data_IF_586108609463
#
_entry.id   IF_586108609463
#
_cell.length_a   1.000
_cell.length_b   1.000
_cell.length_c   1.000
_cell.angle_alpha   90.00
_cell.angle_beta   90.00
_cell.angle_gamma   90.00
#
_symmetry.space_group_name_H-M   'P 1'
#
loop_
_entity.id
_entity.type
_entity.pdbx_description
1 polymer ?
#
# COMPACT_ATOMS: atom_id res chain seq x y z
N UNK A 1 19.92 65.02 -13.75
CA UNK A 1 21.10 64.46 -14.21
C UNK A 1 21.43 63.22 -13.22
N UNK A 2 21.29 62.34 -15.00
CA UNK A 2 22.08 62.23 -15.93
C UNK A 2 23.22 61.12 -15.59
N UNK A 3 23.15 59.91 -15.90
CA UNK A 3 24.30 59.55 -17.07
C UNK A 3 23.70 57.87 -16.78
N UNK A 4 23.64 57.69 -18.53
CA UNK A 4 23.55 56.49 -19.24
C UNK A 4 25.06 55.87 -19.24
N UNK A 5 24.84 54.31 -19.74
CA UNK A 5 25.56 53.56 -20.70
C UNK A 5 26.05 52.27 -19.69
N UNK A 6 25.99 50.99 -20.16
CA UNK A 6 25.90 50.10 -21.34
C UNK A 6 26.29 48.87 -21.39
N UNK A 7 25.25 48.29 -21.75
CA UNK A 7 25.47 47.25 -22.53
C UNK A 7 26.80 46.19 -22.36
N UNK A 8 26.47 44.74 -22.37
CA UNK A 8 27.99 44.05 -22.58
C UNK A 8 26.86 42.24 -22.60
N UNK A 9 26.19 41.98 -24.21
CA UNK A 9 25.48 40.84 -24.36
C UNK A 9 27.09 39.88 -24.79
N UNK A 10 26.78 38.55 -24.40
CA UNK A 10 27.74 37.50 -25.26
C UNK A 10 27.08 36.16 -24.81
N UNK A 11 26.37 35.62 -26.07
CA UNK A 11 25.96 34.27 -26.01
C UNK A 11 27.07 33.55 -27.50
N UNK A 12 27.73 32.58 -26.98
CA UNK A 12 28.63 31.59 -28.04
C UNK A 12 27.77 30.35 -28.00
N UNK A 13 27.10 29.99 -28.81
CA UNK A 13 27.03 28.20 -29.37
C UNK A 13 28.44 27.71 -30.34
N UNK A 14 28.98 26.82 -29.87
CA UNK A 14 29.71 25.65 -30.77
C UNK A 14 29.32 24.76 -30.93
N UNK A 15 28.83 23.86 -32.19
CA UNK A 15 28.28 22.52 -32.28
C UNK A 15 29.88 21.67 -33.12
N UNK A 16 29.79 20.13 -32.93
CA UNK A 16 30.66 19.34 -33.18
C UNK A 16 31.92 19.31 -34.09
N UNK A 17 31.87 17.77 -34.24
CA UNK A 17 32.80 17.42 -34.45
C UNK A 17 33.98 16.20 -33.93
N UNK A 18 34.34 14.96 -33.53
CA UNK A 18 34.38 13.87 -34.76
C UNK A 18 34.97 12.94 -34.75
N UNK A 19 35.34 11.56 -35.15
CA UNK A 19 35.82 10.42 -35.12
C UNK A 19 35.31 9.53 -34.54
N UNK A 20 34.80 8.02 -35.10
CA UNK A 20 35.08 6.77 -35.46
C UNK A 20 35.78 6.48 -34.70
N UNK A 21 35.26 5.28 -34.32
CA UNK A 21 36.56 3.89 -34.74
C UNK A 21 35.30 2.55 -34.83
N UNK A 22 35.69 1.70 -35.92
CA UNK A 22 34.78 0.47 -36.65
C UNK A 22 35.40 -0.36 -35.87
N UNK A 23 34.95 -1.59 -35.32
CA UNK A 23 35.83 -3.30 -35.68
C UNK A 23 34.52 -4.09 -35.31
N UNK A 24 34.39 -4.48 -36.82
CA UNK A 24 33.61 -5.60 -36.85
C UNK A 24 34.06 -7.10 -36.29
N UNK A 25 33.01 -7.68 -35.67
CA UNK A 25 33.34 -9.39 -36.10
C UNK A 25 32.29 -9.74 -35.84
N UNK A 26 31.45 -10.20 -37.28
CA UNK A 26 30.15 -11.88 -36.94
C UNK A 26 30.79 -12.98 -37.47
N UNK A 27 31.24 -13.82 -36.89
CA UNK A 27 31.47 -15.48 -37.68
C UNK A 27 31.10 -16.47 -37.04
N UNK A 28 30.39 -17.06 -37.74
CA UNK A 28 29.57 -18.12 -37.35
C UNK A 28 29.68 -18.70 -39.47
N UNK A 29 29.44 -20.17 -39.13
CA UNK A 29 29.03 -21.74 -38.77
C UNK A 29 30.72 -22.38 -39.70
N UNK A 30 30.15 -23.89 -39.35
CA UNK A 30 29.21 -24.55 -40.36
C UNK A 30 28.73 -25.73 -39.84
N UNK A 31 27.62 -26.32 -40.11
CA UNK A 31 26.63 -27.77 -40.08
C UNK A 31 27.49 -28.81 -40.62
N UNK A 32 27.32 -30.03 -39.67
CA UNK A 32 27.06 -31.19 -40.28
C UNK A 32 26.00 -32.25 -39.83
N UNK A 33 25.14 -32.55 -40.61
CA UNK A 33 24.00 -33.76 -40.74
C UNK A 33 24.45 -34.77 -40.29
N UNK A 34 23.57 -35.49 -39.78
CA UNK A 34 22.72 -36.82 -39.77
C UNK A 34 21.68 -37.38 -38.84
N UNK A 35 20.77 -37.50 -39.18
CA UNK A 35 20.07 -38.91 -39.83
C UNK A 35 18.35 -39.46 -39.15
N UNK A 36 17.41 -39.58 -40.34
CA UNK A 36 16.29 -39.58 -40.21
C UNK A 36 16.25 -40.82 -39.83
N UNK A 37 15.02 -41.91 -38.79
CA UNK A 37 14.19 -42.81 -38.86
C UNK A 37 12.95 -42.67 -38.27
N UNK A 38 12.51 -43.12 -38.84
CA UNK A 38 11.11 -43.56 -38.32
C UNK A 38 10.45 -44.57 -38.19
N UNK A 39 10.00 -45.04 -36.75
CA UNK A 39 9.20 -45.98 -36.93
C UNK A 39 7.88 -46.24 -35.68
N UNK A 40 6.96 -47.04 -36.80
CA UNK A 40 5.80 -46.83 -36.33
C UNK A 40 5.33 -48.08 -35.57
N UNK A 41 4.02 -47.85 -34.90
CA UNK A 41 3.21 -49.18 -34.63
C UNK A 41 3.67 -50.21 -33.37
N UNK A 42 2.75 -50.45 -32.86
CA UNK A 42 1.96 -51.46 -32.37
C UNK A 42 1.35 -51.41 -30.43
N UNK A 43 -0.17 -52.00 -31.25
CA UNK A 43 -0.75 -52.04 -30.23
C UNK A 43 -1.48 -53.39 -30.13
N UNK A 44 -2.44 -54.26 -29.33
CA UNK A 44 -2.15 -54.52 -28.40
C UNK A 44 -1.99 -56.37 -28.34
N UNK A 45 -1.35 -57.03 -27.65
CA UNK A 45 -1.49 -58.53 -27.49
C UNK A 45 -1.92 -58.60 -25.69
N UNK A 46 -2.90 -60.22 -25.99
CA UNK A 46 -3.23 -60.25 -24.62
C UNK A 46 -2.62 -61.59 -24.08
N UNK A 47 -2.53 -61.20 -22.87
CA UNK A 47 -2.42 -62.07 -21.77
C UNK A 47 -3.49 -62.40 -20.79
N UNK A 48 -3.25 -63.55 -20.19
CA UNK A 48 -4.45 -64.46 -19.96
C UNK A 48 -5.19 -63.77 -18.49
N UNK A 49 -6.27 -64.40 -18.31
CA UNK A 49 -6.49 -63.70 -16.77
C UNK A 49 -6.36 -64.63 -15.75
N UNK A 50 -5.77 -64.21 -14.46
CA UNK A 50 -5.80 -64.85 -13.32
C UNK A 50 -7.25 -65.62 -12.78
N UNK A 51 -7.27 -66.73 -11.95
CA UNK A 51 -7.92 -67.33 -10.96
C UNK A 51 -8.86 -66.37 -9.86
N UNK A 52 -9.87 -66.87 -9.63
CA UNK A 52 -10.22 -66.36 -8.52
C UNK A 52 -9.55 -66.59 -7.07
N UNK A 53 -9.25 -65.56 -6.06
CA UNK A 53 -8.55 -65.90 -5.01
C UNK A 53 -9.37 -65.99 -4.22
N UNK A 54 -9.17 -66.90 -3.01
CA UNK A 54 -10.49 -67.24 -1.73
C UNK A 54 -10.68 -65.92 -1.08
N UNK A 55 -11.86 -66.28 -0.90
CA UNK A 55 -12.50 -64.37 0.26
C UNK A 55 -12.37 -64.40 1.41
N UNK A 56 -11.57 -63.49 1.65
CA UNK A 56 -11.57 -62.95 2.82
C UNK A 56 -11.69 -62.95 4.35
N UNK A 57 -11.63 -64.03 5.46
CA UNK A 57 -11.86 -63.93 6.61
C UNK A 57 -12.49 -62.28 7.46
N UNK A 58 -13.66 -62.97 8.19
CA UNK A 58 -14.21 -61.05 8.68
C UNK A 58 -13.28 -61.20 9.71
N UNK A 59 -12.44 -59.45 9.24
CA UNK A 59 -11.61 -58.79 10.60
C UNK A 59 -13.09 -58.30 11.76
N UNK A 60 -12.26 -58.20 12.78
CA UNK A 60 -12.67 -57.92 14.09
C UNK A 60 -13.28 -56.70 13.67
N UNK A 61 -14.68 -55.89 14.83
CA UNK A 61 -15.05 -54.98 14.42
C UNK A 61 -14.40 -53.57 14.71
N UNK A 62 -13.88 -52.98 14.28
CA UNK A 62 -12.94 -51.79 14.66
C UNK A 62 -13.61 -50.90 15.61
N UNK A 63 -13.27 -50.40 16.58
CA UNK A 63 -14.64 -49.78 17.63
C UNK A 63 -14.28 -48.40 17.15
N UNK A 64 -15.92 -48.06 16.79
CA UNK A 64 -16.70 -46.84 16.45
C UNK A 64 -15.68 -45.89 16.28
N UNK A 65 -14.74 -45.17 15.67
CA UNK A 65 -14.27 -43.72 15.94
C UNK A 65 -15.61 -43.32 15.98
N UNK A 66 -15.02 -42.18 17.19
CA UNK A 66 -16.04 -41.28 17.41
C UNK A 66 -15.83 -40.22 16.45
N UNK A 67 -16.82 -39.81 15.81
CA UNK A 67 -16.58 -38.94 14.28
C UNK A 67 -16.67 -37.23 15.36
N UNK A 68 -15.09 -36.39 15.44
CA UNK A 68 -15.64 -35.49 15.96
C UNK A 68 -16.84 -34.84 15.38
N UNK A 69 -17.13 -33.86 16.43
CA UNK A 69 -18.30 -33.21 16.02
C UNK A 69 -17.75 -32.08 14.62
N UNK A 70 -18.63 -32.06 13.78
CA UNK A 70 -18.44 -31.09 12.62
C UNK A 70 -18.64 -29.69 13.27
N UNK A 71 -16.80 -29.64 13.97
CA UNK A 71 -16.56 -28.19 14.08
C UNK A 71 -16.89 -27.13 12.72
N UNK A 72 -17.90 -26.40 12.56
CA UNK A 72 -17.90 -25.09 11.62
C UNK A 72 -16.86 -24.17 12.28
N UNK A 73 -15.76 -24.88 11.81
CA UNK A 73 -14.64 -24.13 11.81
C UNK A 73 -14.55 -22.63 10.86
N UNK A 74 -15.11 -21.68 10.97
CA UNK A 74 -15.00 -20.32 10.69
C UNK A 74 -13.37 -20.34 11.75
N UNK A 75 -11.99 -20.32 11.14
CA UNK A 75 -11.00 -20.02 11.38
C UNK A 75 -11.59 -18.46 12.04
N UNK A 76 -11.33 -17.76 13.30
CA UNK A 76 -11.27 -16.43 14.18
C UNK A 76 -11.28 -15.40 12.63
N UNK A 77 -12.04 -15.00 12.04
CA UNK A 77 -11.54 -13.86 11.38
C UNK A 77 -11.39 -12.75 12.30
N UNK A 78 -10.29 -12.91 12.08
CA UNK A 78 -9.17 -11.15 12.67
C UNK A 78 -9.84 -9.77 12.56
N UNK A 79 -11.05 -9.74 13.62
CA UNK A 79 -11.59 -7.73 13.36
C UNK A 79 -10.64 -7.14 13.65
N UNK A 80 -10.55 -6.48 12.37
CA UNK A 80 -9.91 -5.18 12.28
C UNK A 80 -10.47 -4.60 13.42
N UNK A 81 -9.11 -3.32 14.04
CA UNK A 81 -9.87 -2.66 15.22
C UNK A 81 -10.64 -1.24 14.43
N UNK A 82 -11.65 -0.64 14.87
CA UNK A 82 -12.47 0.86 14.73
C UNK A 82 -11.20 1.82 14.21
N UNK A 83 -11.43 2.68 13.34
CA UNK A 83 -11.05 4.21 13.43
C UNK A 83 -12.25 4.90 14.17
N UNK A 84 -11.32 5.82 14.97
CA UNK A 84 -12.71 6.82 15.32
C UNK A 84 -13.66 7.52 14.12
N UNK A 85 -14.86 7.27 14.43
CA UNK A 85 -15.50 8.08 13.50
C UNK A 85 -17.05 8.99 14.29
N UNK A 86 -16.89 9.92 14.50
CA UNK A 86 -16.73 10.82 12.73
C UNK A 86 -14.96 10.64 12.70
N UNK A 87 -14.22 11.19 12.12
CA UNK A 87 -13.27 10.93 11.99
C UNK A 87 -12.53 12.47 12.56
N UNK A 88 -11.97 11.96 13.06
CA UNK A 88 -10.99 13.56 14.19
C UNK A 88 -10.69 14.51 13.22
N UNK A 89 -10.73 15.36 13.67
CA UNK A 89 -10.30 16.92 13.00
C UNK A 89 -9.04 16.67 11.92
N UNK A 90 -9.35 16.81 10.62
CA UNK A 90 -7.81 16.41 10.52
C UNK A 90 -7.81 18.19 9.50
N UNK A 91 -6.32 18.36 9.47
CA UNK A 91 -5.84 18.98 8.92
C UNK A 91 -6.21 20.33 7.13
N UNK A 92 -6.16 19.05 6.20
CA UNK A 92 -6.53 19.06 4.93
C UNK A 92 -7.39 17.87 4.81
N UNK A 93 -7.86 17.69 3.56
CA UNK A 93 -8.32 16.53 2.79
C UNK A 93 -8.52 16.67 1.15
N UNK A 94 -8.23 15.64 0.45
CA UNK A 94 -8.69 15.90 -1.14
C UNK A 94 -9.27 14.38 -1.47
N UNK A 95 -10.64 14.69 -2.24
CA UNK A 95 -11.18 13.73 -2.93
C UNK A 95 -10.53 12.98 -3.66
N UNK A 96 -10.42 11.77 -4.15
CA UNK A 96 -9.86 10.74 -4.91
C UNK A 96 -10.89 10.31 -5.97
N UNK A 97 -10.39 10.61 -7.20
CA UNK A 97 -11.27 10.15 -8.24
C UNK A 97 -11.66 8.80 -8.44
N UNK A 98 -13.07 8.76 -8.71
CA UNK A 98 -13.41 7.24 -8.48
C UNK A 98 -12.39 6.26 -9.76
N UNK A 99 -12.44 6.78 -11.21
CA UNK A 99 -11.33 5.88 -11.85
C UNK A 99 -9.92 5.77 -11.86
N UNK A 100 -9.63 6.69 -10.84
CA UNK A 100 -8.07 6.12 -10.58
C UNK A 100 -7.87 5.08 -9.68
N UNK A 101 -9.21 4.66 -8.77
CA UNK A 101 -9.49 3.60 -7.32
C UNK A 101 -10.08 2.55 -7.89
N UNK A 102 -11.02 2.63 -8.81
CA UNK A 102 -11.88 1.76 -9.23
C UNK A 102 -12.03 1.28 -10.97
N UNK A 103 -11.55 0.95 -11.84
CA UNK A 103 -11.56 1.32 -12.96
C UNK A 103 -11.99 0.19 -13.41
N UNK A 104 -13.34 -0.43 -13.04
CA UNK A 104 -14.30 -1.69 -13.50
C UNK A 104 -15.47 -1.87 -13.29
N UNK A 105 -16.42 -2.39 -13.97
CA UNK A 105 -17.39 -2.30 -14.21
C UNK A 105 -18.15 -2.79 -13.00
N UNK A 106 -17.82 -3.50 -12.29
CA UNK A 106 -18.70 -4.01 -10.58
C UNK A 106 -17.29 -3.88 -9.73
N UNK A 107 -16.39 -2.61 -9.03
CA UNK A 107 -15.77 -3.08 -8.46
C UNK A 107 -15.65 -3.41 -6.79
N UNK A 108 -15.13 -4.04 -6.20
CA UNK A 108 -15.34 -4.22 -5.03
C UNK A 108 -14.20 -3.75 -4.45
N UNK A 109 -14.34 -3.51 -2.82
CA UNK A 109 -13.45 -2.74 -1.25
C UNK A 109 -12.37 -3.43 -1.82
N UNK A 110 -12.02 -4.67 -2.07
CA UNK A 110 -10.74 -5.11 -2.26
C UNK A 110 -9.83 -4.66 -3.01
N UNK A 111 -10.48 -4.42 -4.46
CA UNK A 111 -9.66 -4.12 -5.76
C UNK A 111 -9.41 -2.36 -5.23
N UNK A 112 -9.82 -1.59 -4.52
CA UNK A 112 -10.17 0.08 -3.95
C UNK A 112 -8.60 -0.17 -3.37
N UNK A 113 -8.79 -1.00 -2.27
CA UNK A 113 -7.82 -1.45 -1.10
C UNK A 113 -6.35 -1.30 -1.96
N UNK A 114 -6.20 -2.38 -3.03
CA UNK A 114 -4.91 -2.76 -3.41
C UNK A 114 -4.54 -1.37 -4.41
N UNK A 115 -5.43 -0.52 -4.88
CA UNK A 115 -4.83 0.58 -5.50
C UNK A 115 -4.39 1.29 -4.65
N UNK A 116 -4.68 1.28 -3.48
CA UNK A 116 -4.05 2.60 -2.72
C UNK A 116 -2.92 1.83 -1.72
N UNK A 117 -2.44 0.70 -1.49
CA UNK A 117 -1.68 0.16 -1.30
C UNK A 117 -0.57 0.24 -2.58
N UNK A 118 -1.20 -0.08 -3.50
CA UNK A 118 -0.02 0.07 -4.93
C UNK A 118 0.29 1.77 -4.75
N UNK A 119 -0.65 2.86 -4.76
CA UNK A 119 -0.23 4.04 -4.76
C UNK A 119 1.01 4.25 -3.56
N UNK A 120 0.54 3.85 -2.38
CA UNK A 120 1.90 3.92 -1.14
C UNK A 120 2.91 3.27 -1.13
N UNK A 121 2.91 1.64 -1.72
CA UNK A 121 4.15 1.41 -2.48
C UNK A 121 5.10 2.47 -3.98
N UNK A 122 4.78 2.72 -4.48
CA UNK A 122 4.90 3.86 -5.41
C UNK A 122 5.67 5.41 -4.91
N UNK A 123 4.78 5.27 -3.66
CA UNK A 123 5.33 6.67 -3.13
C UNK A 123 6.11 6.33 -1.86
N UNK A 124 6.81 5.13 -2.01
CA UNK A 124 7.95 4.70 -1.14
C UNK A 124 7.09 4.90 0.66
N UNK A 125 6.05 4.60 0.67
CA UNK A 125 5.50 3.82 1.98
C UNK A 125 5.37 2.23 2.08
N UNK A 126 6.60 2.52 2.65
CA UNK A 126 6.73 0.91 3.43
C UNK A 126 5.80 0.17 4.09
N UNK A 127 4.75 0.52 4.91
CA UNK A 127 4.03 0.34 6.05
C UNK A 127 2.64 1.13 5.82
N UNK A 128 1.73 0.47 5.73
CA UNK A 128 0.56 1.00 6.44
C UNK A 128 -0.56 0.30 6.84
N UNK A 129 -1.64 0.47 7.39
CA UNK A 129 -2.50 0.16 8.97
C UNK A 129 -4.08 -0.24 8.36
N UNK A 130 -4.71 -0.92 8.18
CA UNK A 130 -6.44 -1.47 7.83
C UNK A 130 -6.81 -0.82 9.10
N UNK A 131 -7.99 0.07 9.24
CA UNK A 131 -9.06 0.12 9.94
C UNK A 131 -10.41 -0.36 9.62
N UNK A 132 -11.26 -0.54 10.09
CA UNK A 132 -12.72 -0.79 9.72
C UNK A 132 -13.22 0.57 10.38
N UNK A 133 -14.21 0.95 9.06
CA UNK A 133 -15.07 2.28 9.47
C UNK A 133 -16.46 2.03 9.20
N UNK A 134 -17.89 2.58 9.39
CA UNK A 134 -19.02 2.54 8.79
C UNK A 134 -18.51 2.37 7.45
N UNK A 135 -19.69 1.63 6.36
CA UNK A 135 -19.49 1.58 5.37
C UNK A 135 -18.30 0.72 4.26
N UNK A 136 -17.48 0.87 4.77
CA UNK A 136 -15.33 0.27 4.59
C UNK A 136 -14.62 0.45 5.21
N UNK A 137 -13.87 0.95 4.79
CA UNK A 137 -12.46 0.86 5.22
C UNK A 137 -11.69 2.26 5.46
N UNK A 138 -10.73 2.39 6.63
CA UNK A 138 -9.57 3.36 6.37
C UNK A 138 -8.65 2.41 6.42
N UNK A 139 -7.06 3.03 5.76
CA UNK A 139 -6.06 3.16 5.43
C UNK A 139 -5.31 4.08 6.12
N UNK A 140 -4.38 3.82 6.84
CA UNK A 140 -3.57 4.40 7.54
C UNK A 140 -2.20 4.83 6.75
N UNK A 141 -1.38 5.82 6.45
CA UNK A 141 0.31 5.56 6.26
C UNK A 141 0.81 5.36 7.27
N UNK A 142 2.26 4.98 7.15
CA UNK A 142 3.24 5.50 8.53
C UNK A 142 3.34 6.60 8.61
N UNK A 143 3.85 7.25 9.61
CA UNK A 143 4.24 8.64 10.03
C UNK A 143 5.05 9.49 8.93
N UNK A 144 4.89 10.33 8.59
CA UNK A 144 6.17 11.22 7.34
C UNK A 144 6.45 11.85 8.06
N UNK A 145 8.13 12.42 7.93
CA UNK A 145 8.45 13.49 8.66
C UNK A 145 8.81 14.14 6.92
N UNK A 146 8.48 15.75 7.31
CA UNK A 146 8.11 16.88 6.11
C UNK A 146 8.68 17.76 6.28
N UNK A 147 9.09 18.69 5.19
CA UNK A 147 9.60 20.48 5.20
C UNK A 147 8.32 21.13 5.54
N UNK A 148 8.61 22.41 5.97
CA UNK A 148 7.51 23.44 6.21
C UNK A 148 6.56 23.83 4.94
N UNK A 149 7.06 23.06 3.88
CA UNK A 149 6.65 23.09 2.40
C UNK A 149 5.74 21.97 2.20
N UNK A 150 5.52 21.29 3.04
CA UNK A 150 5.08 19.86 2.70
C UNK A 150 6.13 18.29 1.91
N UNK A 151 6.99 18.60 1.17
CA UNK A 151 7.84 18.20 0.64
C UNK A 151 8.55 17.19 1.43
N UNK A 152 8.57 15.65 1.49
CA UNK A 152 9.48 14.86 2.33
C UNK A 152 10.68 14.76 2.37
N UNK A 153 10.99 14.72 3.72
CA UNK A 153 12.46 13.96 3.96
C UNK A 153 12.70 13.48 2.41
N UNK A 154 14.49 13.22 2.34
CA UNK A 154 14.94 12.55 1.36
C UNK A 154 14.90 10.95 2.84
N UNK A 155 15.17 9.66 2.08
CA UNK A 155 15.21 8.74 3.10
C UNK A 155 17.29 8.68 3.49
N UNK A 156 17.24 8.11 5.21
CA UNK A 156 16.73 7.68 6.01
C UNK A 156 15.15 8.74 7.08
N UNK A 157 16.09 10.62 6.11
CA UNK A 157 15.43 11.11 7.41
C UNK A 157 13.49 11.67 6.96
N UNK A 158 13.06 10.99 5.96
CA UNK A 158 11.64 10.66 6.18
C UNK A 158 10.79 9.97 6.75
N UNK A 159 11.73 8.82 7.73
CA UNK A 159 11.27 7.88 8.23
C UNK A 159 11.73 7.50 9.74
N UNK A 160 12.18 8.88 9.88
CA UNK A 160 13.01 9.01 11.02
C UNK A 160 12.50 8.88 12.16
N UNK A 161 11.07 8.81 12.13
CA UNK A 161 10.30 7.59 13.27
C UNK A 161 9.85 6.24 13.31
N UNK A 162 11.10 5.61 13.78
CA UNK A 162 10.75 4.40 13.77
C UNK A 162 9.57 3.54 13.86
N UNK A 163 8.98 2.62 13.27
CA UNK A 163 7.88 2.09 13.73
C UNK A 163 8.77 0.60 14.59
N UNK A 164 8.07 0.52 15.30
CA UNK A 164 9.16 -1.05 16.43
C UNK A 164 8.55 -2.11 15.69
N UNK A 165 9.36 -2.78 15.28
CA UNK A 165 8.78 -4.26 14.66
C UNK A 165 8.21 -5.47 16.24
N UNK A 166 6.48 -5.72 15.03
CA UNK A 166 5.82 -6.31 16.05
C UNK A 166 6.31 -7.40 16.98
N UNK A 167 6.46 -7.54 18.71
CA UNK A 167 6.24 -8.06 19.32
C UNK A 167 6.21 -7.63 20.69
N UNK A 168 6.64 -6.06 21.15
CA UNK A 168 5.96 -5.66 22.46
C UNK A 168 5.86 -4.61 22.04
N UNK A 169 4.56 -3.92 23.68
CA UNK A 169 3.35 -3.19 23.28
C UNK A 169 3.75 -1.76 23.19
N UNK A 170 2.11 -1.27 22.96
CA UNK A 170 1.55 0.05 22.65
C UNK A 170 2.55 1.21 23.38
N UNK A 171 3.06 0.92 24.42
CA UNK A 171 3.67 1.86 25.27
C UNK A 171 5.15 2.70 24.18
N UNK A 172 5.95 1.47 23.67
CA UNK A 172 7.13 2.02 23.15
C UNK A 172 7.12 2.73 22.02
N UNK A 173 6.44 2.95 21.35
CA UNK A 173 5.86 3.17 20.33
C UNK A 173 5.42 5.08 20.41
N UNK A 174 4.86 5.30 21.30
CA UNK A 174 4.30 6.89 21.44
C UNK A 174 5.75 7.46 22.37
N UNK A 175 7.17 6.93 22.56
CA UNK A 175 8.11 7.61 22.71
C UNK A 175 8.22 7.84 21.18
N UNK A 176 8.88 7.11 20.25
CA UNK A 176 9.46 7.43 19.16
C UNK A 176 8.73 9.39 18.24
N UNK A 177 7.48 9.36 18.28
CA UNK A 177 7.28 10.89 18.31
C UNK A 177 7.70 11.76 19.61
N UNK A 178 8.02 11.61 20.47
CA UNK A 178 7.97 12.43 21.72
C UNK A 178 9.41 12.04 21.82
N UNK A 179 10.26 11.68 21.35
CA UNK A 179 11.89 11.36 20.92
C UNK A 179 12.37 12.35 19.48
N UNK A 180 11.20 12.30 18.52
CA UNK A 180 11.51 12.68 16.99
C UNK A 180 11.89 13.88 17.17
N UNK A 181 12.89 14.22 16.22
CA UNK A 181 13.64 15.73 16.40
C UNK A 181 12.14 16.63 16.16
N UNK A 182 12.54 17.83 16.43
CA UNK A 182 11.82 18.66 16.15
C UNK A 182 11.79 18.97 14.81
N UNK A 183 10.47 19.52 14.18
CA UNK A 183 9.82 19.28 12.60
C UNK A 183 8.29 19.34 12.20
N UNK A 184 8.10 18.97 11.45
CA UNK A 184 6.92 18.98 10.71
C UNK A 184 6.35 17.27 10.12
N UNK A 185 5.49 16.62 10.91
CA UNK A 185 5.72 15.48 10.26
C UNK A 185 3.99 14.97 9.80
N UNK A 186 3.37 14.46 8.76
CA UNK A 186 2.03 13.70 8.26
C UNK A 186 1.89 12.44 8.45
N UNK A 187 0.70 12.06 8.90
CA UNK A 187 -0.20 10.66 8.29
C UNK A 187 -1.17 10.81 7.59
N UNK A 188 -0.95 10.59 6.25
CA UNK A 188 -2.14 10.58 5.36
C UNK A 188 -3.37 9.41 5.45
N UNK A 189 -4.71 9.34 5.73
CA UNK A 189 -5.66 8.28 5.62
C UNK A 189 -6.33 8.13 4.46
N UNK A 190 -6.47 7.11 3.98
CA UNK A 190 -7.41 6.97 2.86
C UNK A 190 -9.05 6.55 3.43
N UNK A 191 -9.79 7.26 3.04
CA UNK A 191 -11.17 6.78 3.86
C UNK A 191 -12.14 6.32 2.68
N UNK A 192 -12.44 5.07 2.40
CA UNK A 192 -13.36 4.43 1.56
C UNK A 192 -14.71 3.82 2.05
N UNK A 193 -15.68 4.77 2.17
CA UNK A 193 -17.00 4.79 2.32
C UNK A 193 -18.51 5.02 1.84
N UNK A 194 -19.84 4.48 1.75
CA UNK A 194 -20.82 5.40 1.26
C UNK A 194 -21.70 5.98 2.21
N UNK A 195 -21.07 6.47 3.48
CA UNK A 195 -21.80 7.18 4.58
C UNK A 195 -21.24 8.69 4.48
N UNK A 196 -22.00 9.80 4.35
CA UNK A 196 -21.44 11.25 4.77
C UNK A 196 -20.71 11.22 5.92
N UNK A 197 -20.01 12.04 6.18
CA UNK A 197 -19.41 12.33 7.28
C UNK A 197 -18.59 13.98 7.28
N UNK A 198 -18.46 14.21 8.56
CA UNK A 198 -17.75 15.41 8.94
C UNK A 198 -16.74 14.93 10.12
N UNK A 199 -15.74 16.10 9.98
CA UNK A 199 -14.57 15.92 10.93
C UNK A 199 -15.43 16.53 12.47
N UNK A 200 -14.91 15.39 13.35
CA UNK A 200 -15.08 15.70 14.88
C UNK A 200 -14.80 17.31 14.95
N UNK A 201 -15.44 17.78 16.24
CA UNK A 201 -15.12 19.55 16.34
C UNK A 201 -13.66 19.25 17.01
N UNK A 202 -12.97 18.22 17.87
CA UNK A 202 -11.22 18.24 18.40
C UNK A 202 -10.55 17.80 17.44
N UNK A 203 -9.61 18.24 17.11
CA UNK A 203 -8.08 17.63 16.84
C UNK A 203 -7.92 16.16 17.90
N UNK A 204 -7.41 15.45 17.23
CA UNK A 204 -6.64 14.01 17.72
C UNK A 204 -5.73 14.54 18.55
N UNK A 205 -6.31 14.11 19.99
CA UNK A 205 -4.39 14.03 20.63
C UNK A 205 -3.17 13.33 19.93
N UNK A 206 -2.14 13.49 20.35
CA UNK A 206 -1.29 12.98 20.13
C UNK A 206 -1.01 11.17 20.13
N UNK A 207 -1.78 10.92 21.41
CA UNK A 207 -2.29 9.55 21.67
C UNK A 207 -2.79 8.94 20.87
N UNK A 208 -4.20 9.10 20.00
CA UNK A 208 -5.02 9.03 18.79
C UNK A 208 -4.83 8.80 17.47
N UNK A 209 -4.01 10.09 17.38
CA UNK A 209 -2.85 9.81 15.72
C UNK A 209 -2.40 8.55 16.02
N UNK A 210 -1.70 8.36 17.10
CA UNK A 210 -0.69 7.20 17.60
C UNK A 210 -1.43 5.69 17.16
N UNK A 211 -2.69 5.46 17.61
CA UNK A 211 -3.53 4.15 17.48
C UNK A 211 -3.94 3.99 15.71
N UNK A 212 -3.89 5.25 15.18
CA UNK A 212 -4.17 4.87 14.05
C UNK A 212 -3.21 4.39 13.16
N UNK A 213 -2.19 4.05 13.40
CA UNK A 213 -0.63 4.29 12.79
C UNK A 213 -0.25 2.46 12.98
N UNK A 214 -0.25 2.20 14.36
CA UNK A 214 0.05 0.97 15.03
C UNK A 214 -1.00 -0.33 15.42
N UNK A 215 -2.02 -0.08 15.33
CA UNK A 215 -3.17 -0.85 15.73
C UNK A 215 -3.85 -1.33 15.14
N UNK A 216 -3.48 -0.96 13.31
CA UNK A 216 -4.50 -1.30 12.27
C UNK A 216 -4.25 -2.75 11.56
N UNK A 217 -5.31 -3.36 11.20
CA UNK A 217 -4.79 -4.45 10.73
C UNK A 217 -4.25 -4.77 9.31
N UNK A 218 -2.84 -5.94 8.80
CA UNK A 218 -1.90 -5.70 7.90
C UNK A 218 -3.07 -6.28 7.05
N UNK A 219 -4.26 -6.41 6.87
CA UNK A 219 -4.73 -7.01 5.87
C UNK A 219 -6.17 -6.25 6.11
N UNK A 220 -6.86 -5.97 4.58
CA UNK A 220 -8.23 -5.67 5.08
C UNK A 220 -9.36 -7.02 4.68
N UNK A 221 -10.07 -7.90 5.74
CA UNK A 221 -10.22 -8.77 6.14
C UNK A 221 -11.61 -9.21 4.45
N UNK A 222 -11.74 -10.22 4.06
CA UNK A 222 -12.30 -10.84 3.01
C UNK A 222 -13.91 -10.78 3.15
N UNK A 223 -14.24 -10.11 4.49
CA UNK A 223 -15.74 -9.72 4.26
C UNK A 223 -16.12 -8.23 4.20
N UNK A 224 -15.09 -7.48 4.21
CA UNK A 224 -14.94 -5.89 4.01
C UNK A 224 -14.73 -6.01 2.27
N UNK A 225 -13.24 -6.67 1.77
CA UNK A 225 -12.64 -6.54 0.82
C UNK A 225 -13.69 -7.30 -0.32
N UNK A 226 -14.59 -8.30 -0.10
CA UNK A 226 -15.85 -8.55 -1.08
C UNK A 226 -16.93 -7.65 -1.23
N UNK A 227 -16.85 -7.15 -0.20
CA UNK A 227 -18.36 -5.87 -0.60
C UNK A 227 -18.26 -4.87 -1.73
N UNK A 228 -19.37 -4.94 -2.09
CA UNK A 228 -19.46 -3.94 -3.57
C UNK A 228 -18.99 -2.13 -3.08
N UNK A 229 -17.84 -1.79 -4.35
CA UNK A 229 -17.87 -0.60 -4.41
C UNK A 229 -18.88 0.54 -5.11
N UNK A 230 -20.17 0.38 -4.54
CA UNK A 230 -21.33 1.17 -5.14
C UNK A 230 -21.21 2.51 -5.56
N UNK A 231 -22.30 2.79 -6.35
CA UNK A 231 -22.43 4.41 -6.79
C UNK A 231 -22.35 5.25 -5.88
N UNK A 232 -22.62 5.02 -4.75
CA UNK A 232 -22.44 6.32 -3.44
C UNK A 232 -21.30 5.74 -2.26
N UNK A 233 -20.07 4.65 -2.98
CA UNK A 233 -18.74 4.60 -2.17
C UNK A 233 -18.06 6.08 -2.60
N UNK A 234 -17.70 6.65 -1.86
CA UNK A 234 -16.28 7.71 -2.21
C UNK A 234 -14.97 7.34 -2.10
N UNK A 235 -13.98 7.83 -2.03
CA UNK A 235 -12.83 8.02 -1.28
C UNK A 235 -12.23 9.35 -1.37
N UNK A 236 -11.89 9.60 0.02
CA UNK A 236 -10.86 10.82 0.44
C UNK A 236 -9.71 10.40 1.50
N UNK A 237 -8.95 11.54 1.00
CA UNK A 237 -7.29 11.81 1.77
C UNK A 237 -7.62 12.35 2.73
N UNK A 238 -7.50 12.21 4.26
CA UNK A 238 -7.43 12.86 5.30
C UNK A 238 -5.89 12.97 5.82
N UNK A 239 -5.91 14.28 6.07
CA UNK A 239 -4.29 14.53 6.37
C UNK A 239 -4.34 14.69 7.08
N UNK A 240 -3.58 14.15 8.40
CA UNK A 240 -3.40 14.77 9.75
C UNK A 240 -1.84 15.31 9.85
N UNK A 241 -1.30 16.89 9.75
CA UNK A 241 -0.26 17.35 9.98
C UNK A 241 0.04 17.79 11.66
N UNK A 242 1.37 17.39 11.66
CA UNK A 242 1.36 17.77 12.94
C UNK A 242 3.08 18.41 13.61
N UNK A 243 3.06 19.07 14.45
CA UNK A 243 4.52 20.26 14.01
C UNK A 243 4.98 20.04 15.93
N UNK A 244 6.41 18.98 15.15
CA UNK A 244 7.32 19.03 16.95
C UNK A 244 8.01 20.30 17.16
N UNK A 245 7.49 20.94 18.43
CA UNK A 245 8.53 22.24 18.53
C UNK A 245 9.15 21.95 19.38
N UNK A 246 10.65 22.39 19.70
CA UNK A 246 11.54 22.64 21.01
C UNK A 246 11.56 22.60 22.52
N UNK A 247 10.88 23.56 22.08
CA UNK A 247 9.70 24.04 23.95
C UNK A 247 8.83 23.28 24.26
N UNK A 248 8.12 22.87 23.50
CA UNK A 248 7.11 21.83 24.15
C UNK A 248 7.16 20.59 24.55
N UNK A 249 6.79 19.81 25.21
CA UNK A 249 7.07 18.21 25.14
C UNK A 249 6.19 17.21 24.36
N UNK A 250 5.07 17.86 23.57
CA UNK A 250 4.25 17.58 22.87
C UNK A 250 4.18 17.80 21.28
N UNK A 251 3.77 17.10 20.27
CA UNK A 251 3.34 17.23 19.08
C UNK A 251 2.18 17.58 18.54
N UNK A 252 1.96 18.43 18.41
CA UNK A 252 0.40 19.26 18.69
C UNK A 252 0.27 19.30 16.83
N UNK A 253 -1.24 19.19 16.65
CA UNK A 253 -1.60 19.16 15.02
C UNK A 253 -2.05 20.62 15.08
N UNK A 254 -1.50 21.05 13.49
CA UNK A 254 -1.33 21.88 12.58
C UNK A 254 -2.83 22.04 12.06
N UNK A 255 -3.64 23.10 12.11
CA UNK A 255 -5.18 23.36 12.15
C UNK A 255 -5.19 25.02 11.92
N UNK A 256 -5.56 25.13 10.54
CA UNK A 256 -5.73 24.66 9.55
C UNK A 256 -4.08 24.02 8.97
N UNK A 257 -4.24 23.03 8.19
CA UNK A 257 -3.09 23.11 7.12
C UNK A 257 -2.91 24.56 6.39
N UNK A 258 -1.35 24.78 6.53
CA UNK A 258 -0.95 25.44 5.27
C UNK A 258 -0.60 25.14 3.88
N UNK A 259 -0.91 23.78 3.83
CA UNK A 259 -0.89 23.17 2.28
C UNK A 259 -2.28 22.51 1.80
N UNK A 260 -2.93 22.62 0.85
CA UNK A 260 -3.81 21.64 0.57
C UNK A 260 -3.67 20.30 0.13
N UNK A 261 -4.82 20.02 0.67
CA UNK A 261 -5.01 18.02 1.12
C UNK A 261 -3.98 17.65 -0.61
N UNK A 262 -4.62 18.33 -1.53
CA UNK A 262 -3.86 18.21 -3.07
C UNK A 262 -2.23 17.99 -3.07
N UNK A 263 -2.25 19.26 -2.96
CA UNK A 263 -0.69 20.00 -2.57
C UNK A 263 -0.18 18.48 -2.09
N UNK A 264 -0.30 18.35 -0.61
CA UNK A 264 0.17 17.03 0.27
C UNK A 264 0.55 16.04 -0.33
N UNK A 265 -0.92 15.15 -0.96
CA UNK A 265 -0.77 14.05 -1.99
C UNK A 265 0.46 14.24 -3.56
N UNK A 266 0.75 15.66 -3.82
CA UNK A 266 1.41 15.61 -4.98
C UNK A 266 2.99 15.62 -4.31
N UNK A 267 3.14 16.03 -3.03
CA UNK A 267 4.32 16.68 -2.72
C UNK A 267 4.63 14.94 -1.93
N UNK A 268 4.46 14.31 -2.03
CA UNK A 268 3.99 12.66 -1.16
C UNK A 268 4.04 12.03 -2.25
N UNK A 269 3.63 12.14 -4.00
CA UNK A 269 3.81 11.31 -5.00
C UNK A 269 2.58 10.40 -4.97
N UNK A 270 1.88 10.79 -4.35
CA UNK A 270 0.72 9.82 -3.95
C UNK A 270 -0.50 10.21 -5.23
N UNK A 271 -0.60 11.55 -5.46
CA UNK A 271 -1.25 11.88 -6.51
C UNK A 271 -1.66 11.00 -7.54
N UNK A 272 0.19 11.46 -8.16
CA UNK A 272 0.92 10.49 -9.00
C UNK A 272 0.51 8.71 -9.08
N UNK A 273 1.15 8.60 -8.20
CA UNK A 273 1.16 7.05 -7.97
C UNK A 273 -0.58 6.49 -8.60
N UNK A 274 -1.32 7.23 -7.64
CA UNK A 274 -2.66 6.65 -8.16
C UNK A 274 -3.80 6.99 -9.47
N UNK A 275 -2.93 8.50 -10.00
CA UNK A 275 -2.97 8.63 -11.70
C UNK A 275 -2.77 7.72 -12.59
N UNK A 276 -1.56 7.08 -12.02
CA UNK A 276 -0.57 6.27 -12.98
C UNK A 276 -1.52 4.48 -13.17
N UNK A 277 -1.94 4.51 -14.16
CA UNK A 277 -2.55 2.98 -14.78
C UNK A 277 -1.33 1.83 -14.96
#
# INVERSE_FOLDING_TARGET
>A
MGVHFLLGMLALMLAACGARDQSAEVSAPPAAVESVEQAAGEEPESAPAPEPAPAPTPEPPRPAAMRPPSANGHAPEIALPAFPWPPPRYSAFANIAVEWVAPGTEPVLGEVARQLERAFNIAGYGESSYYRIPGGFALASRIEHIRADASPFDAPERWAVDTPKVREGFIDYIRALFNAPPGFYRVIVFVVTDQDFAAAEQAPSSAEARAWVTGGGLRLPERIAAQPYGPRHYTTALIYEFERRHDEPQASVLMPSPTQGRDHLERAGLWQALAAR
#
